data_IF_168034381189
#
_entry.id   IF_168034381189
#
_cell.length_a   1.000
_cell.length_b   1.000
_cell.length_c   1.000
_cell.angle_alpha   90.00
_cell.angle_beta   90.00
_cell.angle_gamma   90.00
#
_symmetry.space_group_name_H-M   'P 1'
#
loop_
_entity.id
_entity.type
_entity.pdbx_description
1 polymer ?
#
# COMPACT_ATOMS: atom_id res chain seq x y z
N UNK A 1 28.07 -4.73 -13.81
CA UNK A 1 26.53 -5.00 -13.12
C UNK A 1 26.14 -3.82 -11.62
N UNK A 2 25.40 -2.71 -11.72
CA UNK A 2 25.56 -1.79 -11.08
C UNK A 2 25.15 -3.04 -9.90
N UNK A 3 26.08 -2.22 -8.78
CA UNK A 3 25.49 -2.80 -7.18
C UNK A 3 25.29 -1.95 -6.19
N UNK A 4 24.24 -2.57 -5.26
CA UNK A 4 23.51 -1.62 -4.35
C UNK A 4 24.42 -2.76 -2.59
N UNK A 5 25.11 -1.53 -1.71
CA UNK A 5 25.46 -2.02 -0.32
C UNK A 5 24.40 -2.17 0.34
N UNK A 6 24.22 -3.34 0.75
CA UNK A 6 22.83 -3.47 2.22
C UNK A 6 23.40 -3.95 3.43
N UNK A 7 23.39 -3.68 4.33
CA UNK A 7 24.29 -3.87 5.84
C UNK A 7 25.95 -4.24 5.57
N UNK A 8 26.77 -3.37 4.53
CA UNK A 8 27.72 -4.00 4.21
C UNK A 8 28.08 -4.85 3.15
N UNK A 9 27.74 -5.62 2.99
CA UNK A 9 27.02 -6.50 2.00
C UNK A 9 26.64 -6.03 0.43
N UNK A 10 27.38 -6.26 -0.48
CA UNK A 10 27.31 -5.55 -1.58
C UNK A 10 26.57 -6.93 -2.78
N UNK A 11 25.48 -6.45 -3.49
CA UNK A 11 24.73 -7.36 -4.51
C UNK A 11 24.36 -6.60 -5.83
N UNK A 12 24.81 -7.45 -6.84
CA UNK A 12 25.14 -6.91 -8.52
C UNK A 12 23.28 -7.06 -8.53
N UNK A 13 22.63 -6.04 -8.60
CA UNK A 13 21.27 -6.24 -9.27
C UNK A 13 20.77 -5.51 -10.39
N UNK A 14 20.30 -6.03 -11.02
CA UNK A 14 19.62 -5.61 -12.21
C UNK A 14 18.04 -4.80 -12.07
N UNK A 15 17.47 -4.72 -11.04
CA UNK A 15 15.88 -4.47 -10.80
C UNK A 15 15.76 -3.97 -9.25
N UNK A 16 14.99 -3.30 -8.68
CA UNK A 16 14.70 -3.21 -7.71
C UNK A 16 13.61 -2.90 -7.50
N UNK A 17 12.74 -4.27 -6.70
CA UNK A 17 10.97 -3.38 -6.66
C UNK A 17 10.23 -2.55 -5.77
N UNK A 18 9.79 -2.60 -4.93
CA UNK A 18 9.01 -1.53 -4.41
C UNK A 18 8.09 -2.26 -3.83
N UNK A 19 7.10 -2.34 -2.55
CA UNK A 19 6.17 -2.00 -2.24
C UNK A 19 5.35 -0.60 -2.00
N UNK A 20 4.65 -0.14 -1.92
CA UNK A 20 3.69 1.49 -1.99
C UNK A 20 3.55 1.60 -0.53
N UNK A 21 2.64 1.22 0.30
CA UNK A 21 2.24 1.59 1.57
C UNK A 21 2.98 0.59 2.72
N UNK A 22 3.75 1.97 3.54
CA UNK A 22 4.71 1.79 4.18
C UNK A 22 6.07 1.44 3.77
N UNK A 23 6.03 1.43 2.54
CA UNK A 23 7.50 1.50 1.84
C UNK A 23 7.80 2.39 0.96
N UNK A 24 6.85 3.00 0.45
CA UNK A 24 7.25 4.25 -0.44
C UNK A 24 6.74 5.20 0.11
N UNK A 25 5.48 5.20 0.45
CA UNK A 25 4.59 5.94 1.27
C UNK A 25 4.70 6.19 2.41
N UNK A 26 4.50 6.52 3.42
CA UNK A 26 4.13 7.28 4.93
C UNK A 26 2.93 6.80 5.37
N UNK A 27 2.89 5.27 5.56
CA UNK A 27 1.53 4.55 5.49
C UNK A 27 0.62 5.30 6.65
N UNK A 28 0.94 5.76 8.00
CA UNK A 28 0.50 6.45 9.30
C UNK A 28 -0.32 7.56 8.89
N UNK A 29 0.50 8.28 7.89
CA UNK A 29 0.30 9.90 7.41
C UNK A 29 -1.45 9.94 6.52
N UNK A 30 -0.91 8.67 5.40
CA UNK A 30 -1.69 8.79 4.22
C UNK A 30 -3.09 8.07 4.91
N UNK A 31 -3.31 6.60 5.32
CA UNK A 31 -4.29 6.08 5.96
C UNK A 31 -4.79 6.90 7.00
N UNK A 32 -4.22 7.26 8.26
CA UNK A 32 -5.03 8.28 9.65
C UNK A 32 -5.93 9.65 8.78
N UNK A 33 -5.60 9.83 7.61
CA UNK A 33 -5.75 11.62 6.83
C UNK A 33 -7.14 10.52 6.64
N UNK A 34 -7.11 10.05 5.45
CA UNK A 34 -8.14 9.55 4.61
C UNK A 34 -9.34 8.55 5.51
N UNK A 35 -8.81 8.07 6.47
CA UNK A 35 -9.78 7.26 7.18
C UNK A 35 -11.08 8.56 7.75
N UNK A 36 -9.87 9.34 8.51
CA UNK A 36 -11.00 10.78 9.35
C UNK A 36 -11.52 11.28 8.39
N UNK A 37 -11.26 10.80 7.15
CA UNK A 37 -11.99 11.93 5.66
C UNK A 37 -13.20 11.20 5.58
N UNK A 38 -13.34 9.96 5.89
CA UNK A 38 -14.37 8.93 5.76
C UNK A 38 -15.15 8.93 6.39
N UNK A 39 -14.91 8.99 7.73
CA UNK A 39 -15.21 9.03 8.42
C UNK A 39 -16.08 10.41 8.90
N UNK A 40 -15.83 11.44 8.55
CA UNK A 40 -16.25 12.69 8.45
C UNK A 40 -17.63 13.14 7.39
N UNK A 41 -17.01 12.27 6.28
CA UNK A 41 -17.84 12.62 5.16
C UNK A 41 -19.36 11.14 5.22
N UNK A 42 -19.05 10.43 6.46
CA UNK A 42 -20.37 9.74 6.61
C UNK A 42 -21.87 10.59 7.55
N UNK A 43 -20.82 11.86 8.17
CA UNK A 43 -21.98 12.76 8.44
C UNK A 43 -22.93 12.90 7.25
N UNK A 44 -22.75 13.58 6.28
CA UNK A 44 -23.60 13.55 4.88
C UNK A 44 -24.98 12.82 5.15
N UNK A 45 -24.52 11.78 5.61
CA UNK A 45 -25.74 10.15 5.35
C UNK A 45 -26.28 9.42 6.71
N UNK A 46 -25.82 9.61 7.77
CA UNK A 46 -26.11 9.41 9.06
C UNK A 46 -25.19 9.77 9.71
N UNK A 47 -26.10 10.00 11.33
CA UNK A 47 -25.39 10.20 12.47
C UNK A 47 -24.29 9.44 12.67
N UNK A 48 -23.04 10.24 12.73
CA UNK A 48 -21.59 8.57 13.50
C UNK A 48 -21.52 9.49 14.72
N UNK A 49 -21.81 7.90 15.74
CA UNK A 49 -21.92 8.14 16.97
C UNK A 49 -20.25 7.86 16.87
N UNK A 50 -19.66 8.30 18.32
CA UNK A 50 -18.53 7.91 18.86
C UNK A 50 -18.41 6.09 19.19
N UNK A 51 -19.50 5.80 18.95
CA UNK A 51 -19.70 4.19 18.91
C UNK A 51 -19.92 3.61 17.56
N UNK A 52 -19.96 4.50 16.80
CA UNK A 52 -19.78 4.12 14.99
C UNK A 52 -18.56 4.10 14.42
N UNK A 53 -17.68 5.30 15.27
CA UNK A 53 -16.11 5.54 15.10
C UNK A 53 -15.55 4.97 15.51
N UNK A 54 -15.72 5.03 16.93
CA UNK A 54 -14.89 3.34 17.39
C UNK A 54 -14.75 1.56 16.83
N UNK A 55 -16.23 1.66 16.60
CA UNK A 55 -16.70 0.49 16.00
C UNK A 55 -15.66 0.57 14.23
N UNK A 56 -15.86 1.54 13.53
CA UNK A 56 -14.92 1.48 12.14
C UNK A 56 -13.21 1.46 12.58
N UNK A 57 -12.77 1.81 13.60
CA UNK A 57 -11.78 2.15 13.73
C UNK A 57 -11.27 0.60 14.08
N UNK A 58 -11.76 -0.10 15.23
CA UNK A 58 -11.75 -1.35 15.47
C UNK A 58 -11.77 -2.57 14.61
N UNK A 59 -12.83 -1.99 13.90
CA UNK A 59 -12.68 -3.09 12.45
C UNK A 59 -11.58 -2.87 11.14
N UNK A 60 -11.34 -1.73 11.04
CA UNK A 60 -10.21 -1.49 10.47
C UNK A 60 -8.46 -1.75 11.14
N UNK A 61 -8.44 -1.82 12.34
CA UNK A 61 -7.40 -1.50 12.87
C UNK A 61 -6.45 -0.55 13.04
N UNK A 62 -6.95 0.97 13.42
CA UNK A 62 -6.73 2.03 13.51
C UNK A 62 -7.29 2.69 14.47
N UNK A 63 -6.50 3.34 14.96
CA UNK A 63 -6.82 4.48 15.75
C UNK A 63 -6.51 6.38 15.30
N UNK A 64 -7.64 6.72 15.01
CA UNK A 64 -7.57 7.98 14.24
C UNK A 64 -7.23 9.41 14.97
N UNK A 65 -7.25 8.70 16.20
CA UNK A 65 -7.01 10.03 17.21
C UNK A 65 -5.22 10.16 17.62
N UNK A 66 -5.20 8.82 17.68
CA UNK A 66 -3.82 8.77 18.72
C UNK A 66 -2.85 8.54 17.46
N UNK A 67 -3.33 8.65 16.11
CA UNK A 67 -2.69 7.86 14.87
C UNK A 67 -1.66 6.98 14.67
N UNK A 68 -2.55 5.69 15.04
CA UNK A 68 -1.76 4.66 15.35
C UNK A 68 -2.45 3.48 13.97
N UNK A 69 -1.76 2.51 14.07
CA UNK A 69 -2.49 1.75 12.71
C UNK A 69 -1.54 0.12 13.53
N UNK A 70 -2.68 -0.96 13.44
CA UNK A 70 -2.11 -2.39 13.91
C UNK A 70 -1.67 -2.96 12.64
N UNK A 71 -0.18 -2.72 12.46
CA UNK A 71 -0.03 -3.48 11.22
C UNK A 71 -0.36 -5.22 11.33
N UNK A 72 -1.03 -5.73 11.66
CA UNK A 72 -1.90 -7.12 11.27
C UNK A 72 -2.84 -7.00 11.26
N UNK A 73 -3.80 -5.33 11.11
CA UNK A 73 -5.07 -5.04 11.41
C UNK A 73 -5.59 -5.22 9.35
N UNK A 74 -6.61 -5.15 9.35
CA UNK A 74 -7.16 -5.40 8.38
C UNK A 74 -7.02 -4.38 6.91
N UNK A 75 -6.52 -3.39 7.51
CA UNK A 75 -6.18 -2.14 6.73
C UNK A 75 -4.77 -1.99 6.07
N UNK A 76 -3.78 -2.63 7.08
CA UNK A 76 -2.47 -2.69 6.44
C UNK A 76 -2.63 -4.13 5.62
N UNK A 77 -3.12 -5.17 6.21
CA UNK A 77 -3.14 -6.92 5.50
C UNK A 77 -4.05 -7.14 4.23
N UNK A 78 -5.44 -6.42 4.58
CA UNK A 78 -6.35 -7.13 3.92
C UNK A 78 -6.52 -6.19 2.43
N UNK A 79 -7.57 -6.56 1.59
CA UNK A 79 -7.80 -5.56 0.40
C UNK A 79 -9.01 -4.82 0.38
N UNK A 80 -9.29 -4.08 -0.21
CA UNK A 80 -10.09 -3.02 -0.30
C UNK A 80 -11.52 -3.47 -0.44
N UNK A 81 -11.70 -4.78 -1.21
CA UNK A 81 -13.32 -4.87 -1.11
C UNK A 81 -13.30 -5.55 0.53
N UNK A 82 -12.64 -6.32 0.99
CA UNK A 82 -12.83 -6.66 2.69
C UNK A 82 -12.81 -5.49 3.65
N UNK A 83 -12.00 -4.18 3.36
CA UNK A 83 -12.39 -3.20 4.06
C UNK A 83 -14.01 -2.16 3.73
N UNK A 84 -13.84 -2.67 2.74
CA UNK A 84 -15.72 -2.18 2.40
C UNK A 84 -16.60 -2.72 2.80
N UNK A 85 -16.27 -4.31 2.69
CA UNK A 85 -17.14 -4.93 3.81
C UNK A 85 -17.43 -5.14 5.42
N UNK A 86 -16.62 -4.34 5.83
CA UNK A 86 -16.49 -4.39 7.00
C UNK A 86 -17.30 -2.87 7.32
N UNK A 87 -16.80 -1.99 6.34
CA UNK A 87 -17.11 -0.60 6.62
C UNK A 87 -18.83 -0.83 6.03
N UNK A 88 -19.79 -1.80 5.64
CA UNK A 88 -20.25 -1.81 5.40
C UNK A 88 -21.52 -2.25 6.47
N UNK A 89 -20.39 -3.12 7.01
CA UNK A 89 -21.11 -4.15 8.01
C UNK A 89 -20.71 -3.00 9.58
N UNK A 90 -20.59 -2.24 9.78
CA UNK A 90 -20.35 -1.28 10.26
C UNK A 90 -21.64 -0.19 10.42
N UNK A 91 -22.00 0.04 9.67
CA UNK A 91 -23.14 0.82 9.45
C UNK A 91 -24.58 0.39 9.46
N UNK A 92 -24.71 -1.34 9.15
CA UNK A 92 -25.61 -2.04 9.06
C UNK A 92 -26.16 -2.42 10.38
N UNK A 93 -24.71 -2.31 11.86
CA UNK A 93 -25.32 -3.02 13.02
C UNK A 93 -25.85 -1.37 13.52
N UNK A 94 -25.63 0.10 13.14
CA UNK A 94 -26.45 1.38 13.28
C UNK A 94 -27.46 1.43 12.72
N UNK A 95 -28.52 0.25 12.10
CA UNK A 95 -29.74 0.18 11.93
C UNK A 95 -29.87 0.18 10.36
N UNK A 96 -28.89 0.75 9.11
CA UNK A 96 -29.11 0.84 8.31
C UNK A 96 -29.66 -0.26 7.17
N UNK A 97 -30.18 -0.45 6.65
CA UNK A 97 -30.41 -1.25 5.86
C UNK A 97 -28.90 -1.94 5.22
N UNK A 98 -28.45 -3.63 4.79
CA UNK A 98 -27.12 -3.91 4.00
C UNK A 98 -26.86 -3.67 2.99
N UNK A 99 -28.00 -3.14 1.75
CA UNK A 99 -28.01 -2.23 0.83
C UNK A 99 -27.69 -1.04 0.70
N UNK A 100 -28.27 -0.16 1.41
CA UNK A 100 -28.07 1.23 1.58
C UNK A 100 -26.59 1.42 2.28
N UNK A 101 -26.07 0.93 3.17
CA UNK A 101 -24.95 0.60 3.86
C UNK A 101 -24.12 0.53 3.03
N UNK A 102 -24.16 -0.14 1.81
CA UNK A 102 -23.41 -0.79 1.06
C UNK A 102 -22.88 0.31 -0.26
N UNK A 103 -24.21 1.09 -0.32
CA UNK A 103 -24.31 1.78 -1.09
C UNK A 103 -23.83 3.64 -0.83
N UNK A 104 -23.94 3.36 0.49
CA UNK A 104 -22.96 4.74 1.14
C UNK A 104 -21.57 4.73 1.40
N UNK A 105 -21.72 3.37 1.56
CA UNK A 105 -19.74 3.21 1.79
C UNK A 105 -19.38 3.30 0.46
N UNK A 106 -19.77 3.05 -0.75
CA UNK A 106 -19.35 3.16 -2.19
C UNK A 106 -19.46 4.61 -2.52
N UNK A 107 -20.59 4.89 -2.04
CA UNK A 107 -20.03 6.28 -2.11
C UNK A 107 -19.23 7.48 -1.91
N UNK A 108 -18.96 7.14 -0.43
CA UNK A 108 -17.98 7.76 0.21
C UNK A 108 -16.57 7.14 -0.25
N UNK A 109 -16.91 6.28 -0.24
CA UNK A 109 -15.14 5.79 -0.72
C UNK A 109 -14.71 5.94 -1.86
N UNK A 110 -15.68 6.39 -3.28
CA UNK A 110 -15.29 7.14 -4.24
C UNK A 110 -14.88 8.28 -4.21
N UNK A 111 -15.44 8.63 -3.30
CA UNK A 111 -15.13 10.28 -3.04
C UNK A 111 -13.89 10.46 -2.47
N UNK A 112 -13.84 10.00 -1.42
CA UNK A 112 -12.75 9.89 -0.35
C UNK A 112 -11.28 9.31 -0.82
N UNK A 113 -11.30 7.78 -1.21
CA UNK A 113 -10.76 7.46 -2.23
C UNK A 113 -10.33 7.85 -3.49
N UNK A 114 -11.00 8.88 -4.10
CA UNK A 114 -10.65 9.38 -5.66
C UNK A 114 -9.49 10.35 -5.74
N UNK A 115 -9.26 10.25 -6.53
CA UNK A 115 -7.68 11.25 -6.92
C UNK A 115 -7.67 12.46 -5.98
N UNK A 116 -8.40 13.56 -5.82
CA UNK A 116 -8.23 14.54 -5.82
C UNK A 116 -8.27 14.53 -4.02
N UNK A 117 -9.21 13.64 -3.43
CA UNK A 117 -8.99 13.75 -1.95
C UNK A 117 -7.80 12.38 -1.73
N UNK A 118 -7.30 11.45 -2.40
CA UNK A 118 -5.86 10.79 -2.28
C UNK A 118 -5.19 11.91 -2.32
N UNK A 119 -4.56 12.49 -3.15
CA UNK A 119 -3.87 14.01 -3.16
C UNK A 119 -3.20 14.34 -1.98
N UNK A 120 -4.21 14.58 -1.29
CA UNK A 120 -4.10 15.25 -0.20
C UNK A 120 -3.28 14.70 1.03
N UNK A 121 -3.51 13.30 1.16
CA UNK A 121 -3.27 12.91 1.96
C UNK A 121 -2.03 12.06 2.14
N UNK A 122 -1.44 11.82 0.75
CA UNK A 122 -0.42 10.70 0.53
C UNK A 122 1.02 11.56 0.77
N UNK A 123 1.93 11.32 1.42
CA UNK A 123 3.20 11.14 1.72
C UNK A 123 4.31 10.57 1.12
N UNK A 124 5.45 10.75 1.00
CA UNK A 124 6.41 10.16 0.70
C UNK A 124 7.41 9.33 2.22
N UNK A 125 7.90 8.42 2.05
CA UNK A 125 8.63 8.07 3.25
C UNK A 125 10.10 8.64 3.05
N UNK A 126 10.29 9.15 4.00
CA UNK A 126 11.42 9.21 4.39
C UNK A 126 12.74 8.73 4.04
N UNK A 127 13.20 9.40 3.18
CA UNK A 127 14.35 8.73 2.21
C UNK A 127 13.61 8.36 0.80
N UNK A 128 12.55 7.60 0.94
CA UNK A 128 11.90 7.57 -0.33
C UNK A 128 12.43 7.71 -2.04
N UNK A 129 11.93 9.04 -1.56
CA UNK A 129 12.49 9.81 -3.08
C UNK A 129 13.71 9.87 -3.74
N UNK A 130 14.82 9.90 -2.61
CA UNK A 130 15.92 10.32 -2.42
C UNK A 130 16.86 9.06 -3.23
N UNK A 131 16.29 7.57 -2.67
CA UNK A 131 16.89 6.69 -3.03
C UNK A 131 16.23 6.11 -4.31
N UNK A 132 14.93 6.57 -5.13
CA UNK A 132 14.37 6.15 -6.59
C UNK A 132 15.17 7.19 -7.24
N UNK A 133 15.73 8.33 -6.97
CA UNK A 133 16.58 9.68 -7.73
C UNK A 133 17.87 8.53 -7.41
N UNK A 134 18.34 7.94 -6.82
CA UNK A 134 19.73 7.62 -6.46
C UNK A 134 19.91 6.27 -7.42
N UNK A 135 19.11 5.19 -7.50
CA UNK A 135 18.77 4.38 -8.27
C UNK A 135 18.76 4.65 -9.80
N UNK A 136 17.64 5.56 -10.29
CA UNK A 136 17.80 6.38 -11.55
C UNK A 136 18.94 6.76 -12.17
N UNK A 137 19.54 7.39 -11.20
CA UNK A 137 21.26 7.67 -11.46
C UNK A 137 22.26 7.00 -11.92
N UNK A 138 22.20 6.15 -11.18
CA UNK A 138 23.13 4.77 -11.40
C UNK A 138 22.43 3.83 -12.97
N UNK A 139 21.46 3.76 -13.29
CA UNK A 139 20.76 3.29 -14.34
C UNK A 139 20.01 1.69 -13.69
N UNK A 140 19.89 1.26 -12.59
CA UNK A 140 19.19 0.50 -12.04
C UNK A 140 17.38 1.04 -12.17
N UNK A 141 17.23 -0.05 -12.78
CA UNK A 141 15.01 0.12 -12.60
C UNK A 141 14.57 0.17 -11.44
N UNK A 142 13.44 1.09 -11.36
CA UNK A 142 12.84 0.34 -10.22
C UNK A 142 11.43 0.19 -10.60
N UNK A 143 10.57 -0.40 -9.85
CA UNK A 143 9.51 -0.78 -10.32
C UNK A 143 8.66 -0.83 -8.74
N UNK A 144 7.17 -0.99 -9.02
CA UNK A 144 6.06 -1.15 -7.87
C UNK A 144 5.41 -2.24 -7.85
N UNK A 145 4.96 -3.31 -7.23
CA UNK A 145 4.21 -3.71 -6.62
C UNK A 145 3.75 -3.46 -5.36
N UNK A 146 2.40 -3.23 -5.64
CA UNK A 146 1.20 -3.27 -4.58
C UNK A 146 -0.11 -3.83 -5.07
N UNK A 147 -1.03 -4.28 -3.61
CA UNK A 147 -2.39 -5.21 -3.71
C UNK A 147 -3.18 -4.14 -3.73
N UNK A 148 -2.75 -2.77 -3.95
CA UNK A 148 -3.98 -1.53 -4.51
C UNK A 148 -4.24 -1.77 -5.71
N UNK A 149 -5.35 -0.89 -6.42
CA UNK A 149 -5.09 -1.29 -8.13
C UNK A 149 -4.21 -0.12 -8.40
N UNK A 150 -3.83 -0.57 -10.13
CA UNK A 150 -2.71 0.29 -10.56
C UNK A 150 -2.91 1.27 -10.91
N UNK A 151 -4.39 1.60 -10.78
CA UNK A 151 -4.25 3.10 -10.98
C UNK A 151 -4.18 4.22 -10.31
N UNK A 152 -4.51 3.58 -9.08
CA UNK A 152 -4.55 4.25 -7.32
C UNK A 152 -2.78 4.68 -7.04
N UNK A 153 -2.54 3.67 -7.47
CA UNK A 153 -0.84 3.50 -7.59
C UNK A 153 -0.33 4.57 -7.90
N UNK A 154 -0.46 4.59 -9.54
CA UNK A 154 0.57 5.41 -10.28
C UNK A 154 -0.22 7.30 -9.64
N UNK A 155 -1.87 7.27 -9.13
CA UNK A 155 -1.74 8.59 -8.73
C UNK A 155 -1.09 8.52 -7.04
N UNK A 156 -0.62 8.19 -6.56
CA UNK A 156 -0.04 8.20 -5.54
C UNK A 156 1.43 8.45 -6.02
N UNK A 157 2.19 7.95 -6.76
CA UNK A 157 3.41 7.75 -7.36
C UNK A 157 3.79 9.40 -7.89
N UNK A 158 2.71 10.00 -8.60
CA UNK A 158 2.64 11.04 -9.29
C UNK A 158 2.53 12.27 -8.31
N UNK A 159 1.71 11.91 -6.79
CA UNK A 159 1.40 13.34 -6.11
C UNK A 159 2.77 13.41 -5.50
N UNK A 160 3.28 12.04 -5.12
CA UNK A 160 4.85 12.29 -4.21
C UNK A 160 5.56 12.51 -5.23
N UNK A 161 5.68 12.82 -6.33
CA UNK A 161 6.61 12.99 -7.12
C UNK A 161 7.75 12.19 -7.55
N UNK A 162 7.27 10.62 -7.40
CA UNK A 162 8.07 9.80 -7.40
C UNK A 162 7.86 8.87 -9.08
N UNK A 163 7.12 9.01 -9.62
CA UNK A 163 6.55 8.23 -10.99
C UNK A 163 7.82 8.77 -11.95
N UNK A 164 8.29 9.65 -11.99
CA UNK A 164 9.54 9.94 -13.08
C UNK A 164 10.18 9.01 -13.12
N UNK A 165 10.27 8.46 -11.69
CA UNK A 165 11.52 7.57 -11.38
C UNK A 165 11.51 5.97 -11.35
N UNK A 166 10.13 5.32 -11.60
CA UNK A 166 9.48 4.22 -11.75
C UNK A 166 9.29 3.76 -12.74
N UNK A 167 10.34 3.18 -13.58
CA UNK A 167 9.87 2.26 -14.59
C UNK A 167 8.69 1.35 -14.84
N UNK A 168 8.07 0.48 -14.13
CA UNK A 168 6.77 -0.17 -14.22
C UNK A 168 5.79 -0.40 -12.71
N UNK A 169 4.66 -0.19 -12.91
CA UNK A 169 3.52 -0.43 -11.57
C UNK A 169 2.93 -1.38 -11.83
N UNK A 170 2.41 -2.48 -11.00
CA UNK A 170 1.54 -3.69 -11.04
C UNK A 170 0.94 -3.19 -9.54
N UNK A 171 -0.64 -3.59 -9.79
CA UNK A 171 -1.27 -3.27 -8.74
C UNK A 171 -2.23 -4.93 -8.73
N UNK A 172 -3.06 -4.95 -7.95
CA UNK A 172 -4.03 -6.78 -7.68
C UNK A 172 -4.58 -6.55 -8.75
N UNK A 173 -5.25 -5.51 -9.95
CA UNK A 173 -5.71 -5.51 -10.68
C UNK A 173 -4.98 -6.01 -11.91
N UNK A 174 -3.88 -6.23 -11.93
CA UNK A 174 -3.00 -6.36 -13.43
C UNK A 174 -2.20 -7.78 -13.39
N UNK A 175 -3.21 -8.38 -12.42
CA UNK A 175 -2.47 -9.80 -12.55
C UNK A 175 -3.27 -11.08 -11.20
N UNK A 176 -3.78 -12.41 -11.93
CA UNK A 176 -4.51 -13.58 -11.59
C UNK A 176 -4.54 -13.31 -9.97
N UNK A 177 -3.52 -13.34 -9.69
CA UNK A 177 -3.00 -13.61 -7.95
C UNK A 177 -2.06 -12.50 -7.31
N UNK A 178 -2.65 -11.84 -6.59
CA UNK A 178 -2.28 -10.68 -6.14
C UNK A 178 -0.94 -11.15 -4.46
N UNK A 179 -0.48 -10.00 -4.12
CA UNK A 179 0.54 -10.33 -2.81
C UNK A 179 -0.31 -11.87 -1.76
N UNK A 180 0.67 -12.59 -1.54
CA UNK A 180 1.32 -13.21 -1.89
C UNK A 180 2.36 -14.02 -3.10
N UNK A 181 1.27 -14.29 -3.60
CA UNK A 181 1.86 -14.68 -5.17
C UNK A 181 3.06 -14.43 -6.26
N UNK A 182 3.79 -15.24 -6.96
CA UNK A 182 4.78 -14.56 -7.50
C UNK A 182 4.11 -13.25 -8.65
N UNK A 183 3.15 -13.68 -9.02
CA UNK A 183 2.63 -13.31 -10.08
C UNK A 183 2.89 -11.96 -10.89
N UNK A 184 3.03 -11.17 -9.21
CA UNK A 184 3.82 -9.54 -10.06
C UNK A 184 5.09 -9.45 -9.98
N UNK A 185 5.67 -10.05 -9.37
CA UNK A 185 7.06 -9.80 -9.65
C UNK A 185 7.27 -10.57 -11.22
N UNK A 186 6.74 -11.39 -11.74
CA UNK A 186 7.10 -12.25 -12.88
C UNK A 186 6.50 -11.32 -14.31
N UNK A 187 5.44 -10.96 -13.81
CA UNK A 187 5.14 -8.89 -15.00
C UNK A 187 6.07 -8.69 -14.31
N UNK A 188 6.38 -8.09 -13.59
CA UNK A 188 7.89 -6.67 -13.77
C UNK A 188 8.89 -7.13 -14.50
N UNK A 189 9.16 -8.59 -14.16
CA UNK A 189 10.28 -9.21 -14.67
C UNK A 189 10.28 -9.50 -16.14
N UNK A 190 8.95 -9.66 -16.65
CA UNK A 190 9.21 -10.07 -17.64
C UNK A 190 8.82 -8.47 -18.75
N UNK A 191 8.30 -8.06 -18.27
CA UNK A 191 7.91 -6.18 -18.63
C UNK A 191 9.70 -5.97 -19.09
N UNK A 192 10.36 -5.52 -18.18
CA UNK A 192 11.38 -5.07 -18.04
C UNK A 192 12.73 -5.61 -18.81
N UNK A 193 12.57 -6.71 -18.75
CA UNK A 193 13.59 -8.24 -19.55
C UNK A 193 14.53 -8.35 -18.60
N UNK A 194 14.08 -8.59 -17.41
CA UNK A 194 14.56 -9.02 -15.75
C UNK A 194 14.72 -10.48 -15.26
N UNK A 195 15.50 -10.34 -14.59
CA UNK A 195 15.64 -11.80 -13.75
C UNK A 195 14.88 -11.68 -12.37
N UNK A 196 14.31 -12.38 -11.51
CA UNK A 196 13.55 -12.75 -10.31
C UNK A 196 14.78 -12.66 -9.61
N UNK A 197 15.66 -13.45 -9.61
CA UNK A 197 17.08 -13.81 -9.01
C UNK A 197 18.21 -12.98 -8.88
N UNK A 198 17.74 -11.77 -9.98
CA UNK A 198 18.90 -10.67 -9.74
C UNK A 198 17.97 -9.30 -9.31
N UNK A 199 17.03 -9.88 -8.85
CA UNK A 199 16.24 -8.54 -8.07
C UNK A 199 16.30 -8.44 -6.69
N UNK A 200 16.13 -7.29 -6.20
CA UNK A 200 16.00 -6.50 -4.88
C UNK A 200 14.23 -6.62 -4.82
N UNK A 201 13.58 -7.28 -3.65
CA UNK A 201 12.41 -6.58 -3.11
C UNK A 201 12.45 -6.04 -1.92
N UNK A 202 11.72 -4.13 -1.92
CA UNK A 202 11.53 -3.98 -0.31
C UNK A 202 10.06 -3.72 -0.26
N UNK A 203 9.98 -4.26 0.71
CA UNK A 203 8.49 -3.64 1.63
C UNK A 203 8.94 -4.07 3.20
N UNK A 204 7.03 -4.02 3.82
CA UNK A 204 7.40 -3.70 5.52
C UNK A 204 6.40 -4.76 5.98
N UNK A 205 5.86 -5.71 5.01
CA UNK A 205 4.46 -6.87 5.48
C UNK A 205 5.21 -8.21 5.66
N UNK A 206 4.55 -9.04 5.98
CA UNK A 206 5.08 -10.37 6.04
C UNK A 206 4.52 -10.68 4.39
N UNK A 207 3.89 -10.10 4.06
CA UNK A 207 3.03 -10.27 2.46
C UNK A 207 4.39 -10.10 1.28
N UNK A 208 5.19 -9.08 1.81
CA UNK A 208 6.25 -8.65 0.92
C UNK A 208 7.50 -9.81 1.37
N UNK A 209 7.83 -10.28 1.87
CA UNK A 209 8.33 -11.31 2.70
C UNK A 209 8.27 -12.71 2.16
N UNK A 210 7.03 -12.98 1.84
CA UNK A 210 6.49 -14.47 1.37
C UNK A 210 6.17 -13.84 0.01
N UNK A 211 6.06 -12.78 -0.81
CA UNK A 211 6.44 -12.34 -2.11
C UNK A 211 7.25 -13.11 -2.84
N UNK A 212 8.67 -11.93 -1.86
CA UNK A 212 10.08 -12.58 -2.29
C UNK A 212 10.91 -13.49 -2.58
N UNK A 213 9.95 -15.00 -1.60
CA UNK A 213 10.76 -16.10 -1.48
C UNK A 213 9.61 -16.77 -2.56
N UNK A 214 8.51 -16.86 -2.82
CA UNK A 214 7.63 -17.39 -3.93
C UNK A 214 7.97 -16.91 -5.01
N UNK A 215 8.74 -15.83 -5.60
CA UNK A 215 8.95 -15.35 -6.61
C UNK A 215 10.90 -15.24 -6.97
N UNK A 216 11.66 -16.19 -6.03
CA UNK A 216 12.71 -16.33 -6.12
C UNK A 216 13.94 -15.02 -6.27
N UNK A 217 13.49 -13.73 -5.71
CA UNK A 217 13.88 -12.60 -5.46
C UNK A 217 15.56 -12.95 -4.98
N UNK A 218 16.24 -12.25 -5.26
CA UNK A 218 17.80 -12.43 -4.59
C UNK A 218 17.59 -12.00 -3.59
N UNK A 219 17.21 -10.76 -2.99
CA UNK A 219 17.16 -10.84 -1.70
C UNK A 219 15.98 -9.44 -1.50
N UNK A 220 14.80 -10.03 0.02
CA UNK A 220 13.54 -9.43 0.30
C UNK A 220 14.49 -8.21 1.36
N UNK A 221 14.27 -7.05 1.53
CA UNK A 221 14.42 -6.18 2.37
C UNK A 221 13.22 -5.56 3.31
N UNK A 222 13.19 -6.12 4.40
CA UNK A 222 11.87 -5.85 5.23
C UNK A 222 12.31 -4.02 5.61
N UNK A 223 11.72 -2.86 5.71
CA UNK A 223 11.54 -1.78 6.16
C UNK A 223 10.74 -1.72 7.53
N UNK A 224 11.78 -0.97 8.66
CA UNK A 224 10.72 -0.55 9.25
C UNK A 224 9.54 0.37 9.37
N UNK A 225 8.51 -0.14 9.03
CA UNK A 225 7.26 0.21 8.52
C UNK A 225 5.86 0.66 9.69
N UNK A 226 4.93 -0.31 9.62
CA UNK A 226 3.86 -0.49 10.43
C UNK A 226 4.17 -1.66 11.30
N UNK A 227 4.37 -2.83 11.08
CA UNK A 227 4.80 -3.71 11.53
C UNK A 227 6.10 -3.94 12.12
N UNK A 228 6.11 -4.37 13.70
CA UNK A 228 7.41 -4.56 14.41
C UNK A 228 8.37 -5.44 13.53
N UNK A 229 9.58 -4.99 13.49
CA UNK A 229 10.68 -5.28 12.93
C UNK A 229 11.01 -7.00 13.55
N UNK A 230 11.01 -7.33 14.46
CA UNK A 230 10.62 -8.36 14.83
C UNK A 230 9.97 -9.71 14.25
N UNK A 231 8.56 -8.91 13.51
CA UNK A 231 7.96 -10.27 12.57
C UNK A 231 7.99 -10.44 11.22
N UNK A 232 9.52 -9.82 10.74
CA UNK A 232 9.42 -9.41 9.32
C UNK A 232 10.37 -11.14 8.66
#
# INVERSE_FOLDING_TARGET
>A
MPCITVLGRSYDTELVIFDKDGTLLDFSTTWVGIIREFITSLHAYAPVSEALKKRIEDALGISVDDSRIDGNGLLAMGTFTECNALLTYCLYREGIRWDRAHDIVEEVGHRVFGSESRKKHVRAARGALDLLKTLKARGIPAAVATNDKRADALIDMESIGALPYIDFVVGADSVENSKPAPDMIEKICSFLGKDPGKSILIGDTVMDALLGRNSGTMLTIGVKGIVPGEEL
#
